data_IF_179498015960
#
_entry.id   IF_179498015960
#
_cell.length_a   1.000
_cell.length_b   1.000
_cell.length_c   1.000
_cell.angle_alpha   90.00
_cell.angle_beta   90.00
_cell.angle_gamma   90.00
#
_symmetry.space_group_name_H-M   'P 1'
#
loop_
_entity.id
_entity.type
_entity.pdbx_description
1 polymer ?
#
# COMPACT_ATOMS: atom_id res chain seq x y z
N UNK A 1 3.28 -27.47 -22.23
CA UNK A 1 3.49 -25.92 -21.93
C UNK A 1 5.24 -25.83 -21.87
N UNK A 2 5.91 -24.76 -22.56
CA UNK A 2 7.62 -24.64 -22.54
C UNK A 2 7.80 -24.24 -21.41
N UNK A 3 8.72 -24.65 -20.64
CA UNK A 3 9.02 -24.33 -19.02
C UNK A 3 9.97 -22.64 -19.21
N UNK A 4 10.40 -22.33 -20.55
CA UNK A 4 11.12 -21.25 -20.73
C UNK A 4 9.57 -20.48 -20.42
N UNK A 5 8.49 -20.40 -21.06
CA UNK A 5 7.10 -19.55 -21.23
C UNK A 5 6.33 -19.35 -19.37
N UNK A 6 6.76 -20.86 -18.79
CA UNK A 6 6.81 -20.61 -17.03
C UNK A 6 7.84 -19.42 -16.44
N UNK A 7 9.10 -20.00 -16.80
CA UNK A 7 9.91 -18.69 -16.28
C UNK A 7 9.58 -17.69 -16.38
N UNK A 8 9.45 -17.27 -17.87
CA UNK A 8 9.18 -15.98 -18.22
C UNK A 8 7.66 -15.31 -17.51
N UNK A 9 6.72 -16.10 -17.37
CA UNK A 9 5.63 -15.64 -16.79
C UNK A 9 5.99 -15.25 -15.06
N UNK A 10 7.01 -16.59 -14.65
CA UNK A 10 6.89 -15.88 -13.29
C UNK A 10 7.98 -14.71 -12.97
N UNK A 11 8.25 -14.49 -13.98
CA UNK A 11 9.74 -13.37 -13.90
C UNK A 11 8.51 -11.92 -14.12
N UNK A 12 7.45 -12.02 -15.10
CA UNK A 12 6.91 -10.76 -15.31
C UNK A 12 6.10 -10.67 -14.08
N UNK A 13 5.14 -12.04 -13.30
CA UNK A 13 4.83 -11.82 -12.03
C UNK A 13 5.76 -11.10 -10.97
N UNK A 14 6.94 -11.37 -10.79
CA UNK A 14 7.42 -10.94 -9.90
C UNK A 14 7.73 -9.18 -10.28
N UNK A 15 7.93 -9.06 -11.15
CA UNK A 15 8.27 -7.62 -11.69
C UNK A 15 6.90 -6.14 -11.62
N UNK A 16 5.90 -7.35 -11.42
CA UNK A 16 4.50 -6.27 -11.37
C UNK A 16 4.26 -6.10 -10.07
N UNK A 17 4.41 -7.04 -9.16
CA UNK A 17 4.17 -7.04 -7.78
C UNK A 17 5.18 -6.31 -6.89
N UNK A 18 6.84 -6.25 -7.79
CA UNK A 18 7.55 -5.48 -7.05
C UNK A 18 7.31 -3.98 -6.99
N UNK A 19 7.15 -3.63 -8.56
CA UNK A 19 6.82 -2.60 -8.79
C UNK A 19 5.43 -2.10 -8.13
N UNK A 20 4.11 -2.59 -8.25
CA UNK A 20 3.28 -2.14 -6.99
C UNK A 20 3.43 -1.80 -5.93
N UNK A 21 4.18 -2.54 -5.04
CA UNK A 21 4.24 -2.62 -4.03
C UNK A 21 5.28 -1.24 -4.05
N UNK A 22 6.28 -1.00 -4.52
CA UNK A 22 7.19 0.40 -4.55
C UNK A 22 6.56 1.39 -4.93
N UNK A 23 5.93 1.38 -5.93
CA UNK A 23 4.93 2.44 -6.37
C UNK A 23 3.92 2.62 -5.67
N UNK A 24 3.20 2.09 -4.72
CA UNK A 24 1.94 2.38 -3.75
C UNK A 24 3.16 2.96 -2.80
N UNK A 25 3.78 2.86 -1.71
CA UNK A 25 4.80 2.91 -1.13
C UNK A 25 4.89 5.05 -1.20
N UNK A 26 5.51 4.54 -2.33
CA UNK A 26 6.24 5.81 -2.90
C UNK A 26 4.67 7.03 -3.20
N UNK A 27 3.99 6.69 -3.83
CA UNK A 27 2.59 7.50 -3.93
C UNK A 27 1.91 7.76 -3.03
N UNK A 28 1.75 6.90 -1.75
CA UNK A 28 1.02 7.34 -0.97
C UNK A 28 1.49 8.41 -0.07
N UNK A 29 3.15 8.55 -0.18
CA UNK A 29 3.67 9.07 0.48
C UNK A 29 4.28 8.81 1.98
N UNK A 30 4.09 7.14 2.18
CA UNK A 30 4.32 6.85 3.58
C UNK A 30 6.34 6.72 3.53
N UNK A 31 6.58 6.50 2.52
CA UNK A 31 8.44 6.77 2.66
C UNK A 31 8.93 8.76 3.26
N UNK A 32 8.21 9.33 2.56
CA UNK A 32 8.62 10.68 2.39
C UNK A 32 7.98 10.84 4.15
N UNK A 33 7.04 10.37 4.72
CA UNK A 33 6.43 11.00 6.28
C UNK A 33 7.15 10.10 7.02
N UNK A 34 7.62 8.91 6.85
CA UNK A 34 9.02 8.29 7.90
C UNK A 34 10.09 9.27 7.71
N UNK A 35 10.72 9.91 6.75
CA UNK A 35 11.42 10.31 6.25
C UNK A 35 11.58 12.05 7.21
N UNK A 36 10.04 12.60 7.22
CA UNK A 36 10.17 13.86 7.32
C UNK A 36 9.89 13.34 9.40
N UNK A 37 9.09 12.68 10.02
CA UNK A 37 9.16 11.92 11.53
C UNK A 37 10.06 11.69 12.00
N UNK A 38 11.72 11.25 11.44
CA UNK A 38 12.77 10.96 11.74
C UNK A 38 13.77 11.90 11.82
N UNK A 39 13.14 13.13 10.80
CA UNK A 39 14.37 14.26 10.31
C UNK A 39 15.62 13.60 9.76
N UNK A 40 15.39 12.84 8.83
CA UNK A 40 16.53 12.10 8.53
C UNK A 40 16.40 11.77 7.18
N UNK A 41 16.26 12.93 6.01
CA UNK A 41 15.57 13.05 4.59
C UNK A 41 16.86 12.66 4.07
N UNK A 42 17.87 13.07 4.24
CA UNK A 42 19.53 12.48 4.01
C UNK A 42 19.69 10.67 3.65
N UNK A 43 18.96 10.34 3.84
CA UNK A 43 19.09 8.91 4.06
C UNK A 43 17.93 8.43 3.36
N UNK A 44 17.49 8.74 2.69
CA UNK A 44 16.29 8.47 1.98
C UNK A 44 16.90 6.93 1.22
N UNK A 45 17.60 6.63 0.49
CA UNK A 45 18.56 5.41 -0.18
C UNK A 45 18.48 4.42 1.27
N UNK A 46 18.77 4.66 2.41
CA UNK A 46 18.57 3.43 3.73
C UNK A 46 17.61 2.98 3.65
N UNK A 47 16.48 4.06 3.95
CA UNK A 47 14.67 3.15 3.80
C UNK A 47 14.15 2.35 2.46
N UNK A 48 14.63 3.00 1.38
CA UNK A 48 14.55 2.13 0.29
C UNK A 48 15.15 0.45 0.21
N UNK A 49 16.41 0.62 0.78
CA UNK A 49 17.08 -0.72 1.07
C UNK A 49 15.93 -1.66 2.12
N UNK A 50 15.98 -0.71 3.80
CA UNK A 50 14.85 -1.20 4.18
C UNK A 50 13.79 -1.57 3.92
N UNK A 51 13.40 -0.96 2.67
CA UNK A 51 11.83 -1.42 2.24
C UNK A 51 11.82 -2.99 1.52
N UNK A 52 12.63 -3.11 0.72
CA UNK A 52 13.73 -3.72 -0.28
C UNK A 52 13.70 -5.22 0.75
N UNK A 53 14.71 -4.93 1.83
CA UNK A 53 15.17 -6.10 2.94
C UNK A 53 13.88 -6.86 3.40
N UNK A 54 13.01 -6.05 3.66
CA UNK A 54 12.08 -6.30 4.38
C UNK A 54 10.75 -7.12 3.17
N UNK A 55 10.87 -6.47 2.35
CA UNK A 55 9.59 -7.34 1.22
C UNK A 55 10.64 -8.84 0.74
N UNK A 56 12.08 -9.24 0.54
CA UNK A 56 12.41 -10.41 0.32
C UNK A 56 12.37 -11.35 1.53
N UNK A 57 12.91 -10.90 3.12
CA UNK A 57 12.72 -11.77 4.11
C UNK A 57 10.96 -12.15 3.96
N UNK A 58 9.62 -11.06 3.96
CA UNK A 58 9.10 -11.94 3.98
C UNK A 58 8.17 -12.71 2.73
N UNK A 59 8.98 -12.46 1.43
CA UNK A 59 8.40 -13.32 0.57
C UNK A 59 9.24 -14.78 0.63
N UNK A 60 10.67 -14.80 1.78
CA UNK A 60 11.14 -16.01 1.74
C UNK A 60 10.23 -16.74 3.05
N UNK A 61 9.92 -15.87 4.18
CA UNK A 61 8.86 -16.50 4.84
C UNK A 61 7.73 -17.27 4.48
N UNK A 62 6.94 -16.43 3.70
CA UNK A 62 5.69 -16.87 2.84
C UNK A 62 6.28 -18.14 1.82
N UNK A 63 6.85 -17.87 1.20
CA UNK A 63 7.87 -19.35 -0.02
C UNK A 63 7.63 -20.72 1.36
N UNK A 64 8.69 -20.09 2.18
CA UNK A 64 9.20 -21.65 2.84
C UNK A 64 8.00 -21.84 4.14
N UNK A 65 6.71 -21.63 4.18
CA UNK A 65 5.55 -21.58 5.27
C UNK A 65 6.18 -21.80 6.75
N UNK A 66 7.23 -20.87 6.62
CA UNK A 66 8.22 -20.88 8.04
C UNK A 66 7.37 -20.51 9.08
N UNK A 67 7.09 -21.56 9.75
CA UNK A 67 5.94 -21.10 11.15
C UNK A 67 6.80 -20.93 12.32
N UNK A 68 7.29 -19.40 12.34
CA UNK A 68 7.69 -19.49 13.79
C UNK A 68 7.50 -19.09 14.66
N UNK A 69 7.55 -20.22 15.71
CA UNK A 69 7.43 -20.39 17.42
C UNK A 69 7.69 -18.64 17.71
N UNK A 70 7.01 -17.67 17.68
CA UNK A 70 7.69 -16.41 18.26
C UNK A 70 7.01 -16.45 19.91
N UNK A 71 7.80 -15.74 20.11
CA UNK A 71 7.14 -15.60 21.99
C UNK A 71 6.15 -14.49 21.95
N UNK A 72 4.92 -14.69 22.66
CA UNK A 72 3.83 -13.79 22.62
C UNK A 72 4.42 -12.32 22.54
N UNK A 73 5.71 -11.90 23.38
CA UNK A 73 6.14 -10.43 23.63
C UNK A 73 6.32 -10.46 22.43
N UNK A 74 7.06 -10.89 21.36
CA UNK A 74 7.79 -10.72 20.04
C UNK A 74 6.57 -10.68 19.21
N UNK A 75 5.62 -10.91 19.01
CA UNK A 75 3.93 -11.06 18.35
C UNK A 75 3.62 -9.35 19.08
N UNK A 76 3.66 -9.00 19.84
CA UNK A 76 2.88 -7.82 20.79
C UNK A 76 4.04 -6.31 19.76
N UNK A 77 5.36 -6.86 19.80
CA UNK A 77 6.26 -5.97 19.02
C UNK A 77 5.72 -5.44 17.44
N UNK A 78 5.78 -6.95 16.86
CA UNK A 78 5.58 -6.82 15.78
C UNK A 78 3.92 -6.35 15.23
N UNK A 79 3.26 -6.85 16.42
CA UNK A 79 1.47 -6.14 16.03
C UNK A 79 1.45 -4.70 16.11
N UNK A 80 2.62 -3.88 17.01
CA UNK A 80 2.39 -2.25 17.12
C UNK A 80 3.26 -1.73 15.98
N UNK A 81 4.44 -2.51 15.73
CA UNK A 81 4.86 -1.79 14.06
C UNK A 81 3.75 -1.84 13.01
N UNK A 82 3.04 -3.06 12.91
CA UNK A 82 1.92 -2.89 12.21
C UNK A 82 1.09 -1.92 11.92
N UNK A 83 0.13 -2.12 13.19
CA UNK A 83 -0.54 -0.61 13.68
C UNK A 83 0.02 0.42 13.10
N UNK A 84 1.48 1.14 13.59
CA UNK A 84 2.25 1.95 13.15
C UNK A 84 2.16 2.24 11.63
N UNK A 85 2.49 1.34 10.87
CA UNK A 85 2.25 1.33 9.65
C UNK A 85 0.85 1.44 8.99
N UNK A 86 0.01 0.56 9.62
CA UNK A 86 -1.46 1.32 8.90
C UNK A 86 -1.63 2.36 9.50
N UNK A 87 -2.02 2.78 10.34
CA UNK A 87 -2.12 4.29 10.83
C UNK A 87 -1.59 5.34 9.62
N UNK A 88 -0.30 4.90 9.43
CA UNK A 88 0.48 5.93 8.78
C UNK A 88 -0.08 6.24 7.19
N UNK A 89 -0.28 4.57 6.69
CA UNK A 89 -1.18 4.51 5.35
C UNK A 89 -2.50 5.55 5.55
N UNK A 90 -2.91 4.85 6.74
CA UNK A 90 -4.53 5.67 7.22
C UNK A 90 -4.40 7.08 6.91
N UNK A 91 -3.62 7.50 7.41
CA UNK A 91 -3.43 9.17 7.50
C UNK A 91 -2.78 9.59 6.20
N UNK A 92 -2.28 8.85 5.57
CA UNK A 92 -1.42 9.29 4.05
C UNK A 92 -2.79 9.35 2.73
N UNK A 93 -3.34 8.76 3.08
CA UNK A 93 -5.05 8.25 2.50
C UNK A 93 -5.36 9.40 2.88
N UNK A 94 -5.79 10.20 3.96
CA UNK A 94 -6.88 10.92 4.39
C UNK A 94 -6.09 12.49 3.97
N UNK A 95 -4.84 12.72 4.13
CA UNK A 95 -4.26 13.79 3.50
C UNK A 95 -4.46 13.86 2.17
N UNK A 96 -4.20 12.63 1.41
CA UNK A 96 -4.07 12.78 -0.39
C UNK A 96 -6.13 13.23 -0.55
N UNK A 97 -6.35 12.41 0.00
CA UNK A 97 -8.12 12.81 -0.19
C UNK A 97 -8.64 14.25 -0.02
N UNK A 98 -7.43 14.54 0.99
CA UNK A 98 -8.25 16.02 1.61
C UNK A 98 -7.77 17.02 0.45
N UNK A 99 -6.59 16.82 -0.68
CA UNK A 99 -6.29 17.53 -1.27
C UNK A 99 -6.93 17.52 -2.34
N UNK A 100 -7.54 16.09 -3.00
CA UNK A 100 -8.58 16.19 -4.03
C UNK A 100 -9.58 17.83 -4.70
N UNK A 101 -10.22 18.25 -3.04
CA UNK A 101 -11.34 19.04 -3.38
C UNK A 101 -10.24 20.70 -3.37
N UNK A 102 -9.39 20.53 -2.56
CA UNK A 102 -8.10 22.05 -2.64
C UNK A 102 -7.76 22.15 -4.02
N UNK A 103 -7.10 20.66 -4.49
CA UNK A 103 -6.59 21.33 -6.25
C UNK A 103 -7.98 21.35 -7.36
N UNK A 104 -9.02 20.97 -6.96
CA UNK A 104 -10.07 21.15 -7.88
C UNK A 104 -10.44 22.70 -7.64
N UNK A 105 -10.67 23.17 -6.15
CA UNK A 105 -11.42 24.72 -6.30
C UNK A 105 -9.90 25.68 -6.57
N UNK A 106 -8.93 25.08 -6.48
CA UNK A 106 -7.76 26.14 -7.36
C UNK A 106 -7.26 25.83 -8.91
N UNK A 107 -7.85 25.12 -9.73
CA UNK A 107 -7.61 25.34 -10.68
C UNK A 107 -9.16 25.79 -11.39
N UNK A 108 -9.53 26.47 -10.54
CA UNK A 108 -10.83 27.23 -11.17
C UNK A 108 -12.50 25.95 -11.38
N UNK A 109 -12.26 24.89 -10.51
CA UNK A 109 -13.19 23.70 -11.20
C UNK A 109 -14.34 23.22 -10.28
N UNK A 110 -14.63 24.71 -9.70
CA UNK A 110 -15.01 24.66 -7.91
C UNK A 110 -16.99 23.98 -8.41
N UNK A 111 -17.17 24.55 -9.51
CA UNK A 111 -18.38 23.76 -9.73
C UNK A 111 -18.60 22.18 -9.80
N UNK A 112 -17.33 21.29 -9.95
CA UNK A 112 -17.40 20.19 -10.86
C UNK A 112 -16.62 19.41 -9.07
N UNK A 113 -16.41 20.08 -8.21
CA UNK A 113 -16.57 19.19 -6.71
C UNK A 113 -17.30 18.11 -6.30
N UNK A 114 -18.71 18.30 -6.77
CA UNK A 114 -19.98 17.72 -6.51
C UNK A 114 -19.54 16.30 -7.25
N UNK A 115 -19.02 16.89 -8.99
CA UNK A 115 -19.06 15.42 -9.16
C UNK A 115 -18.13 14.04 -8.90
N UNK A 116 -16.86 14.54 -8.41
CA UNK A 116 -15.58 13.82 -7.98
C UNK A 116 -16.49 12.83 -6.56
N UNK A 117 -17.19 13.97 -5.72
CA UNK A 117 -17.83 13.60 -4.41
C UNK A 117 -18.48 12.47 -4.89
N UNK A 118 -19.98 12.69 -5.59
CA UNK A 118 -20.75 11.35 -6.37
C UNK A 118 -19.96 10.44 -6.65
N UNK A 119 -19.11 10.05 -7.77
CA UNK A 119 -18.19 9.62 -7.88
C UNK A 119 -18.01 8.36 -6.39
N UNK A 120 -16.71 8.98 -5.73
CA UNK A 120 -16.72 7.93 -4.91
C UNK A 120 -17.21 7.52 -4.10
N UNK A 121 -19.05 8.69 -3.80
CA UNK A 121 -20.33 7.53 -3.15
C UNK A 121 -20.54 6.30 -4.22
N UNK A 122 -20.95 6.72 -5.37
CA UNK A 122 -21.23 5.81 -6.34
C UNK A 122 -20.15 4.62 -6.37
N UNK A 123 -19.00 4.76 -6.66
CA UNK A 123 -17.66 3.67 -5.92
C UNK A 123 -18.14 2.75 -5.09
N UNK A 124 -18.28 3.27 -3.65
CA UNK A 124 -18.85 2.83 -2.60
C UNK A 124 -19.32 1.68 -2.63
N UNK A 125 -20.78 2.53 -3.73
CA UNK A 125 -22.38 1.88 -3.02
C UNK A 125 -21.77 0.73 -4.39
N UNK A 126 -21.43 0.73 -5.39
CA UNK A 126 -20.80 -0.36 -6.30
C UNK A 126 -20.32 -1.74 -5.40
N UNK A 127 -19.00 -1.22 -5.18
CA UNK A 127 -18.49 -1.73 -4.41
C UNK A 127 -19.04 -2.46 -3.37
N UNK A 128 -19.93 -1.65 -2.62
CA UNK A 128 -20.38 -2.71 -0.94
C UNK A 128 -21.60 -3.84 -2.25
N UNK A 129 -22.06 -3.37 -2.92
CA UNK A 129 -23.33 -4.07 -3.52
C UNK A 129 -22.90 -5.44 -4.21
N UNK A 130 -21.92 -5.40 -4.85
CA UNK A 130 -20.60 -6.13 -5.49
C UNK A 130 -20.35 -7.60 -4.21
N UNK A 131 -19.45 -7.21 -3.04
CA UNK A 131 -19.17 -7.34 -1.75
C UNK A 131 -20.62 -8.12 -1.37
N UNK A 132 -21.39 -7.75 -1.38
CA UNK A 132 -22.75 -8.59 -0.44
C UNK A 132 -23.62 -9.70 -1.93
N UNK A 133 -23.43 -9.37 -2.97
CA UNK A 133 -24.68 -9.87 -4.21
C UNK A 133 -23.35 -10.93 -4.54
N UNK A 134 -22.21 -10.84 -4.31
CA UNK A 134 -20.96 -12.07 -5.21
C UNK A 134 -20.65 -13.17 -4.12
N UNK A 135 -21.48 -14.19 -3.96
CA UNK A 135 -20.65 -15.18 -2.93
C UNK A 135 -19.06 -15.67 -3.22
N UNK A 136 -18.47 -15.16 -2.78
CA UNK A 136 -16.83 -15.84 -3.14
C UNK A 136 -15.49 -14.54 -3.32
N UNK A 137 -16.50 -13.30 -2.99
CA UNK A 137 -15.72 -11.70 -2.99
C UNK A 137 -15.00 -11.56 -1.51
N UNK A 138 -15.11 -13.07 -0.59
CA UNK A 138 -14.35 -12.61 0.54
C UNK A 138 -12.67 -13.77 0.57
#
# INVERSE_FOLDING_TARGET
MNKFLLIALGLSGGAIVGTGISAFITVLGVLVRVMDLSKTQRYGYVYKIAILLGSLVSTYIYIFELSIKANPVWLSIVGLFMGVFVGMVASALAETLDVLPFTSTNIGINRWIYLWIIALIFGKIIGSIIYWTVPGFY
#
